data_IF_428353810933
#
_entry.id   IF_428353810933
#
_cell.length_a   1.000
_cell.length_b   1.000
_cell.length_c   1.000
_cell.angle_alpha   90.00
_cell.angle_beta   90.00
_cell.angle_gamma   90.00
#
_symmetry.space_group_name_H-M   'P 1'
#
loop_
_entity.id
_entity.type
_entity.pdbx_description
1 polymer ?
#
# COMPACT_ATOMS: atom_id res chain seq x y z
N UNK A 1 -4.75 13.00 -6.45
CA UNK A 1 -2.89 12.79 -5.88
C UNK A 1 -1.89 14.40 -6.45
N UNK A 2 -1.84 14.55 -7.53
CA UNK A 2 -1.47 15.90 -7.92
C UNK A 2 -1.54 16.69 -7.45
N UNK A 3 -3.18 17.49 -7.21
CA UNK A 3 -3.05 18.52 -6.18
C UNK A 3 -2.54 18.44 -4.68
N UNK A 4 -2.67 17.37 -4.23
CA UNK A 4 -1.81 16.73 -2.71
C UNK A 4 -0.30 17.26 -2.90
N UNK A 5 -0.18 16.66 -4.24
CA UNK A 5 1.44 16.74 -3.76
C UNK A 5 2.59 17.89 -4.42
N UNK A 6 1.60 19.03 -5.25
CA UNK A 6 1.82 20.29 -5.61
C UNK A 6 1.11 21.47 -4.83
N UNK A 7 0.52 21.26 -4.15
CA UNK A 7 -0.24 22.45 -3.20
C UNK A 7 -0.58 22.29 -1.68
N UNK A 8 -0.72 21.06 -1.34
CA UNK A 8 -0.71 20.81 0.09
C UNK A 8 0.93 20.69 0.67
N UNK A 9 1.41 21.68 1.69
CA UNK A 9 2.47 21.49 2.86
C UNK A 9 2.43 20.73 3.12
N UNK A 10 3.51 19.78 3.86
CA UNK A 10 3.75 19.02 4.58
C UNK A 10 2.48 17.43 4.47
N UNK A 11 1.87 17.43 3.49
CA UNK A 11 1.32 16.73 2.48
C UNK A 11 2.31 14.80 2.59
N UNK A 12 2.97 15.17 1.43
CA UNK A 12 4.02 13.94 1.06
C UNK A 12 5.01 13.77 1.87
N UNK A 13 4.91 12.99 2.84
CA UNK A 13 6.30 12.01 3.38
C UNK A 13 6.93 10.52 3.12
N UNK A 14 8.24 10.62 3.25
CA UNK A 14 8.92 9.33 3.23
C UNK A 14 9.06 9.00 4.75
N UNK A 15 9.69 7.53 4.77
CA UNK A 15 9.39 6.91 6.46
C UNK A 15 11.11 5.99 6.00
N UNK A 16 11.49 6.67 7.36
CA UNK A 16 12.32 5.34 7.61
C UNK A 16 12.70 5.34 9.04
N UNK A 17 13.35 3.98 9.63
CA UNK A 17 13.14 4.04 11.40
C UNK A 17 13.89 4.90 12.01
N UNK A 18 14.82 5.84 11.69
CA UNK A 18 15.66 6.88 11.79
C UNK A 18 14.55 8.29 12.02
N UNK A 19 13.94 8.33 10.84
CA UNK A 19 13.15 9.88 10.52
C UNK A 19 11.51 9.10 9.73
N UNK A 20 11.28 8.75 11.19
CA UNK A 20 9.26 8.50 10.52
C UNK A 20 8.65 9.24 9.81
N UNK A 21 8.69 10.32 9.87
CA UNK A 21 7.99 11.29 8.94
C UNK A 21 8.87 12.65 8.35
N UNK A 22 9.35 11.67 7.24
CA UNK A 22 10.38 13.06 6.70
C UNK A 22 9.75 13.96 5.49
N UNK A 23 8.74 14.99 5.34
CA UNK A 23 8.23 15.65 4.79
C UNK A 23 8.84 15.95 3.79
N UNK A 24 8.20 15.79 1.93
CA UNK A 24 8.74 16.54 1.46
C UNK A 24 7.89 17.59 0.73
N UNK A 25 8.83 18.51 0.20
CA UNK A 25 8.14 20.26 -0.29
C UNK A 25 7.55 20.00 -1.18
N UNK A 26 6.40 20.64 -1.96
CA UNK A 26 5.35 20.24 -2.55
C UNK A 26 6.39 20.92 -3.74
N UNK A 27 6.33 19.94 -4.99
CA UNK A 27 6.77 20.21 -6.16
C UNK A 27 5.95 19.99 -7.42
N UNK A 28 5.88 21.17 -8.75
CA UNK A 28 5.68 21.13 -9.55
C UNK A 28 6.02 19.62 -10.83
N UNK A 29 7.14 19.81 -10.73
CA UNK A 29 7.79 18.61 -11.69
C UNK A 29 7.65 17.26 -11.19
N UNK A 30 6.53 16.47 -10.97
CA UNK A 30 6.11 15.33 -10.96
C UNK A 30 5.60 14.41 -11.65
N UNK A 31 6.33 14.43 -12.68
CA UNK A 31 5.84 13.56 -14.15
C UNK A 31 7.02 12.72 -14.42
N UNK A 32 6.59 11.75 -14.99
CA UNK A 32 5.51 10.70 -14.62
C UNK A 32 5.92 10.17 -13.15
N UNK A 33 4.96 9.51 -12.55
CA UNK A 33 5.18 8.68 -11.68
C UNK A 33 4.19 7.40 -11.07
N UNK A 34 4.40 6.50 -10.33
CA UNK A 34 3.64 5.38 -9.67
C UNK A 34 2.63 5.38 -8.94
N UNK A 35 1.48 5.55 -9.03
CA UNK A 35 0.64 5.20 -7.99
C UNK A 35 0.07 4.11 -7.52
N UNK A 36 0.63 3.26 -6.18
CA UNK A 36 -0.01 2.19 -5.76
C UNK A 36 -1.44 2.47 -5.09
N UNK A 37 -2.46 2.29 -5.42
CA UNK A 37 -3.28 2.08 -4.56
C UNK A 37 -3.86 0.82 -3.98
N UNK A 38 -3.80 0.86 -2.69
CA UNK A 38 -4.23 -0.32 -1.61
C UNK A 38 -5.28 -0.46 -1.20
N UNK A 39 -6.34 -1.25 -1.78
CA UNK A 39 -7.54 -1.03 -1.23
C UNK A 39 -8.05 -2.67 -0.71
N UNK A 40 -9.00 -3.02 -0.76
CA UNK A 40 -9.46 -4.31 -1.01
C UNK A 40 -8.42 -5.42 -1.77
N UNK A 41 -8.27 -4.94 -3.03
CA UNK A 41 -7.15 -5.12 -4.07
C UNK A 41 -5.88 -4.23 -3.95
N UNK A 42 -5.20 -3.98 -4.98
CA UNK A 42 -4.29 -2.76 -5.52
C UNK A 42 -4.41 -2.95 -6.66
N UNK A 43 -4.24 -1.60 -7.51
CA UNK A 43 -4.61 -0.81 -8.36
C UNK A 43 -2.84 -0.32 -8.72
N UNK A 44 -2.32 -0.56 -9.54
CA UNK A 44 -1.15 0.06 -10.07
C UNK A 44 -1.28 1.21 -11.21
N UNK A 45 -1.18 2.72 -11.14
CA UNK A 45 -1.62 3.51 -12.29
C UNK A 45 -0.30 4.48 -12.18
N UNK A 46 -0.08 4.49 -13.89
CA UNK A 46 1.07 5.30 -14.14
C UNK A 46 0.48 6.67 -14.61
N UNK A 47 0.92 7.90 -13.99
CA UNK A 47 0.38 9.27 -14.12
C UNK A 47 1.88 9.71 -14.89
N UNK A 48 1.73 9.97 -16.02
CA UNK A 48 2.23 10.46 -17.40
C UNK A 48 2.30 12.00 -17.50
N UNK A 49 1.11 13.11 -17.30
CA UNK A 49 0.79 14.07 -16.88
C UNK A 49 -0.48 14.71 -16.32
N UNK A 50 -1.23 15.45 -16.34
CA UNK A 50 -2.24 16.19 -15.94
C UNK A 50 -3.48 15.11 -16.57
N UNK A 51 -4.63 14.34 -15.22
CA UNK A 51 -5.44 13.60 -16.45
C UNK A 51 -4.98 12.65 -17.34
N UNK A 52 -3.58 12.58 -17.00
CA UNK A 52 -3.30 11.57 -18.22
C UNK A 52 -2.63 10.57 -17.40
N UNK A 53 -3.16 8.91 -17.44
CA UNK A 53 -3.08 8.32 -16.35
C UNK A 53 -2.94 6.93 -17.05
N UNK A 54 -2.15 5.66 -16.61
CA UNK A 54 -2.67 4.07 -17.18
C UNK A 54 -2.92 3.07 -15.83
N UNK A 55 -3.46 1.91 -16.11
CA UNK A 55 -3.29 1.00 -15.02
C UNK A 55 -2.54 0.48 -15.45
N UNK A 56 -1.13 -0.24 -15.13
CA UNK A 56 -0.02 -0.87 -15.55
C UNK A 56 0.22 -2.02 -15.16
N UNK A 57 -0.75 -2.07 -13.81
CA UNK A 57 -0.56 -3.75 -13.07
C UNK A 57 -1.92 -3.41 -11.72
N UNK A 58 -1.45 -4.28 -10.64
CA UNK A 58 -2.23 -4.78 -9.89
C UNK A 58 -2.04 -6.04 -9.32
N UNK A 59 -2.69 -6.62 -8.02
CA UNK A 59 -2.89 -7.78 -7.76
C UNK A 59 -4.47 -8.05 -6.82
N UNK A 60 -4.61 -8.92 -6.63
CA UNK A 60 -6.28 -9.21 -5.70
C UNK A 60 -5.69 -9.71 -4.29
N UNK A 61 -4.14 -9.46 -4.19
CA UNK A 61 -3.81 -9.47 -2.67
C UNK A 61 -3.55 -7.84 -2.27
N UNK A 62 -4.42 -7.39 -1.15
CA UNK A 62 -4.91 -6.53 -0.39
C UNK A 62 -5.55 -6.37 0.80
N UNK A 63 -5.70 -5.44 1.27
CA UNK A 63 -6.36 -4.92 2.10
C UNK A 63 -7.80 -6.18 2.83
N UNK A 64 -8.48 -6.87 1.48
CA UNK A 64 -9.63 -7.44 1.75
C UNK A 64 -8.60 -8.83 1.81
N UNK A 65 -7.95 -9.25 1.63
CA UNK A 65 -6.79 -10.35 1.82
C UNK A 65 -6.70 -10.47 3.26
N UNK A 66 -6.23 -9.19 3.53
CA UNK A 66 -5.30 -9.58 5.23
C UNK A 66 -6.91 -9.92 5.81
N UNK A 67 -7.68 -9.14 5.78
CA UNK A 67 -8.89 -8.95 6.55
C UNK A 67 -9.48 -10.18 7.06
N UNK A 68 -9.84 -10.57 5.37
CA UNK A 68 -10.72 -12.14 5.06
C UNK A 68 -9.66 -13.15 6.12
N UNK A 69 -8.55 -13.41 5.92
CA UNK A 69 -7.63 -14.41 6.16
C UNK A 69 -7.48 -14.35 7.59
N UNK A 70 -7.02 -13.40 8.23
CA UNK A 70 -7.19 -12.98 9.29
C UNK A 70 -8.98 -12.97 10.51
N UNK A 71 -9.84 -12.49 9.92
CA UNK A 71 -10.95 -13.10 10.45
C UNK A 71 -11.42 -14.55 10.54
N UNK A 72 -10.50 -14.94 9.10
CA UNK A 72 -11.09 -16.72 9.52
C UNK A 72 -9.90 -17.18 10.46
N UNK A 73 -8.49 -16.67 10.49
CA UNK A 73 -7.46 -17.77 11.24
C UNK A 73 -7.54 -17.39 12.97
N UNK A 74 -7.80 -15.85 13.22
CA UNK A 74 -7.89 -15.31 14.45
C UNK A 74 -9.09 -14.80 15.63
N UNK A 75 -10.50 -14.87 14.09
CA UNK A 75 -11.21 -14.15 14.63
C UNK A 75 -10.98 -12.59 14.82
N UNK A 76 -10.38 -11.73 14.19
CA UNK A 76 -9.99 -10.28 14.07
C UNK A 76 -11.76 -9.90 13.41
N UNK A 77 -12.15 -8.83 14.28
CA UNK A 77 -13.51 -8.63 13.62
C UNK A 77 -13.51 -6.82 13.00
N UNK A 78 -11.94 -6.19 13.38
CA UNK A 78 -11.81 -4.86 12.76
C UNK A 78 -10.47 -4.89 12.14
N UNK A 79 -10.00 -3.92 11.24
CA UNK A 79 -9.06 -4.07 10.43
C UNK A 79 -8.05 -3.70 11.52
N UNK A 80 -8.80 -2.17 12.90
CA UNK A 80 -7.64 -1.89 13.44
C UNK A 80 -7.04 -3.02 14.74
N UNK A 81 -8.21 -3.64 15.00
CA UNK A 81 -7.68 -4.66 15.57
C UNK A 81 -6.69 -6.09 14.87
N UNK A 82 -6.92 -6.10 13.82
CA UNK A 82 -5.96 -6.74 13.33
C UNK A 82 -4.26 -6.15 13.12
N UNK A 83 -4.53 -5.12 12.95
CA UNK A 83 -3.05 -4.09 12.95
C UNK A 83 -2.53 -4.02 14.29
N UNK A 84 -3.41 -4.10 15.40
CA UNK A 84 -2.69 -3.41 16.79
C UNK A 84 -2.02 -5.09 16.91
N UNK A 85 -2.96 -6.17 16.63
CA UNK A 85 -2.18 -7.54 16.73
C UNK A 85 -0.77 -7.71 16.44
N UNK A 86 -0.97 -7.55 14.71
CA UNK A 86 -0.01 -7.27 13.72
C UNK A 86 1.44 -6.89 14.33
N UNK A 87 1.11 -5.86 15.16
CA UNK A 87 2.10 -4.72 15.88
C UNK A 87 2.73 -5.07 17.13
N UNK A 88 2.13 -6.16 18.10
CA UNK A 88 2.39 -7.16 18.74
C UNK A 88 3.09 -8.11 18.54
N UNK A 89 2.96 -8.98 17.73
CA UNK A 89 3.16 -10.16 17.01
C UNK A 89 4.92 -10.10 16.83
N UNK A 90 5.40 -11.75 16.47
CA UNK A 90 6.86 -11.60 16.43
C UNK A 90 6.37 -12.82 15.14
N UNK A 91 6.50 -12.39 13.68
CA UNK A 91 6.64 -13.32 12.53
C UNK A 91 7.50 -14.11 12.58
N UNK A 92 8.78 -14.18 13.38
CA UNK A 92 9.85 -15.13 13.00
C UNK A 92 9.39 -16.45 13.78
N UNK A 93 8.24 -16.48 14.61
CA UNK A 93 7.63 -17.25 15.14
C UNK A 93 6.74 -18.19 14.20
N UNK A 94 6.61 -17.95 12.82
CA UNK A 94 5.67 -18.11 12.47
C UNK A 94 6.40 -18.28 10.76
N UNK A 95 6.81 -17.52 10.61
CA UNK A 95 7.70 -16.94 8.93
C UNK A 95 9.29 -18.15 8.91
N UNK A 96 9.54 -18.79 8.09
CA UNK A 96 10.86 -19.50 8.04
C UNK A 96 12.11 -18.54 7.52
N UNK A 97 12.90 -17.85 8.49
CA UNK A 97 14.08 -17.47 7.96
C UNK A 97 15.11 -18.09 6.80
N UNK A 98 15.97 -17.09 6.08
CA UNK A 98 16.64 -17.80 5.87
C UNK A 98 18.18 -18.28 6.96
N UNK A 99 18.18 -17.79 7.83
CA UNK A 99 19.28 -18.30 8.85
C UNK A 99 18.75 -19.82 9.78
N UNK A 100 17.25 -20.24 9.30
CA UNK A 100 15.97 -21.21 9.77
C UNK A 100 16.72 -22.17 8.85
N UNK A 101 17.43 -22.00 7.40
CA UNK A 101 17.68 -22.89 6.55
C UNK A 101 19.19 -23.24 6.39
N UNK A 102 19.79 -21.83 6.61
CA UNK A 102 21.19 -22.20 6.58
C UNK A 102 22.04 -21.96 7.66
N UNK A 103 21.70 -21.65 8.73
CA UNK A 103 22.23 -21.25 10.02
C UNK A 103 22.87 -19.87 10.15
N UNK A 104 23.26 -19.31 9.22
CA UNK A 104 24.00 -17.93 9.06
C UNK A 104 23.58 -16.99 7.90
N UNK A 105 24.18 -15.94 7.24
CA UNK A 105 23.34 -15.02 6.18
C UNK A 105 24.28 -15.99 5.00
N UNK A 106 23.01 -16.15 3.78
CA UNK A 106 23.70 -16.76 2.64
C UNK A 106 24.20 -15.29 1.70
N UNK A 107 25.46 -15.24 1.76
CA UNK A 107 26.35 -14.09 1.43
C UNK A 107 26.40 -14.63 0.16
N UNK A 108 26.48 -15.67 -0.32
CA UNK A 108 26.58 -15.61 -2.05
C UNK A 108 25.41 -14.90 -2.99
N UNK A 109 24.48 -14.51 -2.44
CA UNK A 109 23.22 -14.10 -2.98
C UNK A 109 22.74 -12.78 -2.23
N UNK A 110 23.75 -12.69 -1.33
CA UNK A 110 23.63 -11.18 -0.34
C UNK A 110 21.94 -11.28 0.47
N UNK A 111 22.20 -12.55 0.84
CA UNK A 111 20.58 -12.76 1.71
C UNK A 111 20.94 -12.50 3.24
N UNK A 112 20.60 -11.74 4.01
CA UNK A 112 20.83 -11.75 5.69
C UNK A 112 20.16 -13.35 6.16
N UNK A 113 20.49 -13.15 7.56
CA UNK A 113 19.91 -14.56 8.00
C UNK A 113 18.44 -14.07 8.55
N UNK A 114 18.22 -12.92 8.97
CA UNK A 114 16.93 -12.26 9.42
C UNK A 114 15.78 -12.29 7.93
N UNK A 115 16.53 -12.24 7.29
CA UNK A 115 15.52 -12.13 5.03
C UNK A 115 14.66 -13.33 5.80
N UNK A 116 13.22 -13.62 5.55
CA UNK A 116 11.83 -14.39 5.03
C UNK A 116 12.32 -14.71 3.98
N UNK A 117 12.32 -16.18 3.98
CA UNK A 117 12.77 -17.03 2.82
C UNK A 117 11.61 -17.73 3.34
N UNK A 118 10.24 -17.88 3.62
CA UNK A 118 9.14 -18.27 3.13
C UNK A 118 8.11 -18.15 4.45
N UNK A 119 7.07 -17.27 3.85
CA UNK A 119 6.20 -16.63 4.53
C UNK A 119 5.24 -17.86 5.44
N UNK A 120 4.93 -17.72 6.35
CA UNK A 120 4.35 -19.22 7.06
C UNK A 120 4.82 -20.48 7.32
N UNK A 121 5.99 -20.51 6.86
CA UNK A 121 7.17 -21.85 6.61
C UNK A 121 7.17 -22.66 7.33
N UNK A 122 7.40 -22.28 8.70
CA UNK A 122 7.04 -22.77 10.16
C UNK A 122 6.02 -23.46 11.05
N UNK A 123 5.06 -23.06 10.10
CA UNK A 123 3.85 -23.76 10.33
C UNK A 123 3.96 -25.25 9.06
N UNK A 124 3.97 -25.10 8.02
CA UNK A 124 4.41 -26.41 7.28
C UNK A 124 5.23 -27.54 7.73
N UNK A 125 6.06 -26.91 8.32
CA UNK A 125 7.51 -27.59 8.57
C UNK A 125 6.72 -28.27 10.13
N UNK A 126 6.62 -27.65 10.96
CA UNK A 126 5.82 -28.21 11.98
C UNK A 126 5.20 -29.67 11.80
N UNK A 127 3.91 -28.82 11.10
CA UNK A 127 2.89 -29.93 10.44
C UNK A 127 3.33 -31.47 9.91
N UNK A 128 4.92 -30.94 9.38
CA UNK A 128 5.42 -32.33 8.62
C UNK A 128 6.63 -33.24 9.68
N UNK A 129 6.82 -32.05 10.14
CA UNK A 129 7.19 -32.95 11.82
C UNK A 129 6.51 -34.10 12.25
N UNK A 130 4.98 -33.27 12.64
CA UNK A 130 4.20 -33.96 13.22
C UNK A 130 3.50 -35.48 12.57
N UNK A 131 3.59 -35.27 11.44
CA UNK A 131 3.13 -36.20 10.32
C UNK A 131 4.45 -37.16 10.06
N UNK A 132 5.55 -37.45 10.36
CA UNK A 132 6.60 -38.05 10.24
C UNK A 132 6.56 -39.05 11.76
N UNK A 133 7.12 -38.00 13.09
CA UNK A 133 6.55 -38.78 14.23
C UNK A 133 5.34 -39.70 14.50
N UNK A 134 4.33 -39.42 13.69
CA UNK A 134 2.97 -40.06 13.51
C UNK A 134 3.24 -41.40 12.56
N UNK A 135 4.15 -41.55 12.01
CA UNK A 135 4.46 -42.83 10.86
C UNK A 135 5.65 -43.39 11.55
N UNK A 136 6.60 -42.74 11.87
CA UNK A 136 7.32 -43.50 13.17
C UNK A 136 7.02 -44.32 14.23
N UNK A 137 6.04 -43.46 14.76
CA UNK A 137 4.95 -44.38 16.46
C UNK A 137 4.53 -45.60 15.87
N UNK A 138 4.57 -46.07 14.56
CA UNK A 138 3.61 -47.09 13.97
C UNK A 138 2.21 -47.05 13.84
N UNK A 139 1.42 -45.95 13.79
CA UNK A 139 0.10 -45.63 12.89
C UNK A 139 -0.88 -46.55 13.49
N UNK A 140 -1.08 -46.00 14.47
CA UNK A 140 -2.76 -46.58 14.82
C UNK A 140 -3.01 -44.81 15.68
N UNK A 141 -4.03 -44.58 14.59
CA UNK A 141 -5.24 -43.24 14.68
C UNK A 141 -4.31 -42.09 13.68
N UNK A 142 -4.29 -42.50 12.50
CA UNK A 142 -4.28 -41.21 11.52
C UNK A 142 -5.50 -39.86 11.23
N UNK A 143 -6.71 -40.36 12.27
CA UNK A 143 -7.86 -39.87 11.96
C UNK A 143 -7.65 -38.72 13.09
N UNK A 144 -7.26 -38.79 14.08
CA UNK A 144 -7.30 -37.85 15.36
C UNK A 144 -6.58 -36.42 14.94
N UNK A 145 -5.13 -36.50 13.98
CA UNK A 145 -4.54 -35.25 13.96
C UNK A 145 -4.80 -34.40 12.69
N UNK A 146 -5.48 -35.10 11.67
CA UNK A 146 -6.40 -34.35 10.55
C UNK A 146 -7.82 -33.82 11.66
N UNK A 147 -8.00 -33.93 12.84
CA UNK A 147 -9.04 -33.71 13.33
C UNK A 147 -8.82 -32.22 14.06
N UNK A 148 -7.50 -32.46 15.05
CA UNK A 148 -7.31 -30.92 15.55
C UNK A 148 -6.79 -29.95 14.78
N UNK A 149 -6.20 -30.02 13.36
CA UNK A 149 -6.55 -28.84 12.52
C UNK A 149 -7.87 -28.45 11.55
N UNK A 150 -8.67 -29.31 12.17
CA UNK A 150 -9.92 -28.92 11.74
C UNK A 150 -11.01 -28.27 12.40
N UNK A 151 -10.69 -28.46 13.57
CA UNK A 151 -11.95 -28.40 14.68
C UNK A 151 -11.11 -26.67 15.11
N UNK A 152 -11.20 -26.19 14.07
CA UNK A 152 -11.14 -24.57 14.31
C UNK A 152 -13.13 -24.04 14.33
N UNK A 153 -13.67 -25.06 14.27
CA UNK A 153 -15.30 -24.77 14.13
C UNK A 153 -16.52 -25.70 14.80
N UNK A 154 -15.93 -26.18 16.07
CA UNK A 154 -17.13 -26.82 16.84
C UNK A 154 -16.67 -27.13 18.55
N UNK A 155 -17.74 -26.44 19.01
CA UNK A 155 -17.63 -26.52 20.70
C UNK A 155 -17.60 -27.74 21.35
N UNK A 156 -16.21 -28.09 21.48
CA UNK A 156 -16.03 -29.15 22.58
C UNK A 156 -14.57 -28.81 23.26
N UNK A 157 -14.69 -28.64 24.57
CA UNK A 157 -13.13 -28.64 25.16
C UNK A 157 -12.19 -29.42 24.88
N UNK A 158 -11.07 -28.52 24.72
CA UNK A 158 -9.96 -29.53 24.76
C UNK A 158 -8.68 -27.42 24.92
N UNK A 159 -8.40 -27.83 26.00
CA UNK A 159 -7.42 -26.27 26.37
C UNK A 159 -6.32 -26.59 25.96
N UNK A 160 -6.02 -27.04 24.65
CA UNK A 160 -4.86 -26.14 23.81
C UNK A 160 -4.27 -25.08 22.95
N UNK A 161 -3.85 -24.20 23.82
CA UNK A 161 -3.91 -23.10 22.71
C UNK A 161 -3.58 -23.00 21.60
N UNK A 162 -3.94 -22.52 20.63
CA UNK A 162 -3.33 -22.57 18.82
C UNK A 162 -1.52 -22.71 18.91
N UNK A 163 -0.93 -23.40 18.09
CA UNK A 163 0.35 -23.41 18.15
C UNK A 163 1.15 -22.17 18.05
N UNK A 164 0.28 -21.81 17.37
CA UNK A 164 0.88 -20.18 17.08
C UNK A 164 0.22 -19.01 17.34
N UNK A 165 0.49 -17.87 18.16
CA UNK A 165 -0.20 -16.89 19.08
C UNK A 165 -0.94 -16.01 17.48
N UNK A 166 -2.07 -15.48 17.70
CA UNK A 166 -3.48 -14.61 16.62
C UNK A 166 -2.06 -13.35 15.82
N UNK A 167 -1.42 -12.95 17.30
CA UNK A 167 -0.67 -11.79 16.83
C UNK A 167 0.88 -11.99 16.11
N UNK A 168 1.28 -13.13 16.07
CA UNK A 168 2.24 -13.31 15.52
C UNK A 168 2.43 -13.86 13.90
N UNK A 169 1.01 -14.35 13.94
CA UNK A 169 0.10 -14.65 12.67
C UNK A 169 -0.24 -13.47 11.93
N UNK A 170 -0.74 -12.65 12.45
CA UNK A 170 -1.29 -11.24 12.15
C UNK A 170 0.01 -10.66 11.37
N UNK A 171 0.72 -10.88 12.34
CA UNK A 171 2.32 -9.84 11.96
C UNK A 171 3.02 -10.59 10.43
N UNK A 172 2.85 -12.21 10.28
CA UNK A 172 3.58 -12.57 9.41
C UNK A 172 2.62 -12.00 8.21
N UNK A 173 1.13 -12.59 8.06
CA UNK A 173 0.23 -11.86 6.71
C UNK A 173 0.14 -10.28 6.83
N UNK A 174 0.51 -9.82 7.24
CA UNK A 174 0.86 -8.15 6.78
C UNK A 174 2.23 -7.86 6.10
N UNK A 175 2.96 -8.77 6.71
CA UNK A 175 4.55 -8.83 6.26
C UNK A 175 4.32 -9.32 4.41
N UNK A 176 3.45 -11.04 4.40
CA UNK A 176 3.85 -11.11 3.30
C UNK A 176 2.66 -10.62 2.20
N UNK A 177 1.87 -9.92 2.93
CA UNK A 177 0.55 -8.84 2.01
C UNK A 177 1.97 -7.65 1.05
N UNK A 178 2.18 -6.92 2.08
CA UNK A 178 2.78 -5.77 2.28
C UNK A 178 3.94 -5.98 1.50
N UNK A 179 4.60 -7.07 1.63
CA UNK A 179 6.20 -7.26 0.80
C UNK A 179 5.83 -7.64 -0.84
N UNK A 180 5.01 -8.40 -0.93
CA UNK A 180 4.15 -8.58 -2.11
C UNK A 180 3.74 -7.06 -3.12
N UNK A 181 3.11 -7.11 -2.53
CA UNK A 181 2.79 -5.47 -2.95
C UNK A 181 3.66 -4.49 -3.35
N UNK A 182 5.02 -3.71 -2.44
CA UNK A 182 5.91 -3.82 -2.08
C UNK A 182 6.94 -4.39 -3.72
N UNK A 183 7.12 -5.69 -3.61
CA UNK A 183 8.11 -6.08 -4.84
C UNK A 183 7.08 -5.85 -6.10
N UNK A 184 5.88 -5.84 -6.58
CA UNK A 184 4.77 -5.86 -7.55
C UNK A 184 5.09 -4.22 -7.81
N UNK A 185 5.17 -3.72 -7.22
CA UNK A 185 5.52 -2.25 -7.50
C UNK A 185 6.62 -1.51 -7.79
N UNK A 186 7.67 -2.26 -6.93
CA UNK A 186 8.94 -1.99 -7.56
C UNK A 186 9.06 -2.27 -9.03
N UNK A 187 8.88 -3.90 -9.45
CA UNK A 187 8.89 -3.71 -10.54
C UNK A 187 8.23 -3.36 -11.63
N UNK A 188 7.16 -2.96 -11.51
CA UNK A 188 5.79 -2.14 -12.49
C UNK A 188 6.66 -0.33 -12.69
N UNK A 189 7.79 -0.06 -11.77
CA UNK A 189 8.18 1.46 -11.68
C UNK A 189 9.40 1.04 -12.48
N UNK A 190 10.39 -0.14 -12.29
CA UNK A 190 11.02 -0.54 -13.13
C UNK A 190 10.53 -0.82 -14.83
N UNK A 191 9.67 -1.38 -14.94
CA UNK A 191 9.24 -1.70 -16.38
C UNK A 191 8.87 -0.47 -16.73
N UNK A 192 8.34 0.68 -16.86
CA UNK A 192 7.80 1.92 -16.82
C UNK A 192 8.71 3.25 -16.74
N UNK A 193 9.59 2.80 -16.38
CA UNK A 193 10.82 3.37 -16.02
C UNK A 193 10.82 4.87 -15.20
N UNK A 194 9.53 4.45 -14.16
CA UNK A 194 9.34 5.47 -13.09
C UNK A 194 9.98 5.18 -11.83
N UNK A 195 10.81 6.51 -11.82
CA UNK A 195 11.72 7.29 -10.26
C UNK A 195 10.62 7.17 -9.17
N UNK A 196 9.58 7.46 -9.44
CA UNK A 196 8.78 7.85 -7.99
C UNK A 196 7.38 6.95 -7.91
N UNK A 197 6.99 6.40 -6.56
CA UNK A 197 6.23 5.53 -6.33
C UNK A 197 5.44 6.02 -4.85
N UNK A 198 4.06 6.82 -4.96
CA UNK A 198 3.58 6.42 -4.71
C UNK A 198 2.25 5.77 -3.82
N UNK A 199 2.41 5.60 -2.47
CA UNK A 199 1.40 4.37 -2.00
C UNK A 199 0.18 5.39 -1.25
N UNK A 200 -0.92 5.07 -1.47
CA UNK A 200 -2.03 5.70 -1.10
C UNK A 200 -3.51 4.58 -1.07
N UNK A 201 -3.82 4.74 -0.34
CA UNK A 201 -5.74 3.75 -0.20
C UNK A 201 -5.77 3.19 0.98
N UNK A 202 -6.78 3.00 1.37
CA UNK A 202 -7.77 2.74 3.14
C UNK A 202 -6.68 1.78 3.69
N UNK A 203 -5.94 0.85 3.26
CA UNK A 203 -4.99 -0.35 3.77
C UNK A 203 -3.56 0.44 4.46
N UNK A 204 -3.21 1.56 3.79
CA UNK A 204 -1.94 2.64 4.85
C UNK A 204 -3.06 3.02 5.94
N UNK A 205 -3.72 3.79 6.45
CA UNK A 205 -4.60 4.47 7.28
C UNK A 205 -3.19 5.17 8.17
N UNK A 206 -2.60 5.59 7.48
CA UNK A 206 -1.22 6.08 8.99
C UNK A 206 -0.22 4.89 9.56
N UNK A 207 -1.22 3.91 9.60
CA UNK A 207 -0.44 2.84 10.04
C UNK A 207 1.28 2.40 10.25
N UNK A 208 1.86 2.98 11.27
CA UNK A 208 3.03 2.36 10.73
C UNK A 208 4.02 1.34 10.60
N UNK A 209 3.12 0.52 10.71
CA UNK A 209 4.08 -0.78 10.28
C UNK A 209 4.22 -1.32 8.90
N UNK A 210 2.67 -0.81 8.54
CA UNK A 210 2.34 -1.00 7.17
C UNK A 210 2.90 0.28 6.08
N UNK A 211 3.60 1.00 6.44
CA UNK A 211 4.41 2.64 5.86
C UNK A 211 5.83 1.40 5.87
N UNK A 212 6.32 1.37 7.16
CA UNK A 212 7.70 0.73 7.58
C UNK A 212 7.72 -0.36 6.49
N UNK A 213 7.04 -1.36 6.29
CA UNK A 213 7.26 -2.60 5.56
C UNK A 213 7.25 -2.55 4.32
N UNK A 214 6.24 -1.25 3.38
CA UNK A 214 6.15 -0.97 2.23
C UNK A 214 7.66 0.13 2.21
N UNK A 215 8.27 0.63 2.86
CA UNK A 215 9.23 1.52 2.72
C UNK A 215 10.74 0.82 2.37
N UNK A 216 10.61 -0.31 3.47
CA UNK A 216 11.55 -1.69 3.59
C UNK A 216 11.60 -1.96 2.38
N UNK A 217 10.60 -2.70 2.00
CA UNK A 217 10.48 -3.67 0.47
C UNK A 217 10.87 -2.80 -0.97
N UNK A 218 9.99 -1.47 -0.86
CA UNK A 218 11.15 -0.51 -2.07
C UNK A 218 12.34 0.11 -2.05
N UNK A 219 13.03 -0.10 -0.75
CA UNK A 219 14.40 0.26 -0.42
C UNK A 219 15.55 -0.96 -0.56
N UNK A 220 14.69 -2.32 -0.03
CA UNK A 220 14.74 -3.61 -0.70
C UNK A 220 15.50 -3.92 -2.07
N UNK A 221 14.40 -3.89 -2.51
CA UNK A 221 14.53 -4.13 -3.97
C UNK A 221 15.13 -3.44 -4.88
N UNK A 222 14.72 -1.99 -4.72
CA UNK A 222 15.25 -0.97 -5.59
C UNK A 222 17.18 -0.62 -5.21
N UNK A 223 17.46 -1.59 -4.29
CA UNK A 223 19.33 -1.40 -3.96
C UNK A 223 19.16 -0.05 -3.42
N UNK A 224 17.87 0.55 -3.00
CA UNK A 224 18.23 2.00 -1.90
C UNK A 224 17.87 3.25 -3.48
N UNK A 225 17.96 2.73 -4.20
CA UNK A 225 18.01 4.12 -5.22
C UNK A 225 16.51 4.61 -5.05
N UNK A 226 15.37 3.68 -5.01
CA UNK A 226 13.90 4.66 -5.33
C UNK A 226 13.34 4.35 -3.71
N UNK A 227 12.67 5.10 -3.32
CA UNK A 227 11.78 5.73 -2.06
C UNK A 227 9.90 5.26 -2.48
N UNK A 228 9.94 5.10 -0.93
CA UNK A 228 8.39 5.32 -1.38
C UNK A 228 8.01 6.14 -0.80
N UNK A 229 6.60 7.17 -1.16
CA UNK A 229 6.58 8.08 -0.74
C UNK A 229 4.86 7.92 -0.25
N UNK A 230 4.40 8.53 0.53
CA UNK A 230 3.19 8.53 1.73
C UNK A 230 2.81 9.51 1.98
N UNK A 231 1.09 9.54 2.00
CA UNK A 231 0.15 10.67 2.16
C UNK A 231 -0.40 11.08 3.47
N UNK A 232 -0.38 12.12 3.51
CA UNK A 232 -0.67 11.87 5.15
C UNK A 232 -2.51 11.79 5.46
N UNK A 233 -2.99 12.17 4.15
CA UNK A 233 -4.68 12.29 3.82
C UNK A 233 -5.38 11.83 2.99
N UNK A 234 -3.99 10.06 2.91
CA UNK A 234 -4.85 9.22 1.79
C UNK A 234 -5.99 8.70 1.36
N UNK A 235 -6.90 9.26 2.53
CA UNK A 235 -8.50 8.90 2.99
C UNK A 235 -9.45 9.58 1.71
N UNK A 236 -8.75 10.93 1.44
CA UNK A 236 -9.65 11.28 1.05
C UNK A 236 -9.04 11.54 -0.34
N UNK A 237 -8.24 11.07 -1.43
CA UNK A 237 -8.32 11.17 -2.67
C UNK A 237 -9.19 11.15 -3.34
N UNK A 238 -9.92 10.10 -3.33
CA UNK A 238 -11.38 9.90 -4.13
C UNK A 238 -12.24 11.21 -3.97
N UNK A 239 -12.16 11.38 -2.70
CA UNK A 239 -13.05 12.58 -2.37
C UNK A 239 -13.18 14.27 -3.15
N UNK A 240 -11.68 14.20 -3.14
CA UNK A 240 -11.15 15.96 -3.84
C UNK A 240 -11.10 15.58 -4.96
N UNK A 241 -10.76 14.36 -5.64
CA UNK A 241 -10.76 13.84 -6.73
C UNK A 241 -11.63 14.47 -7.84
N UNK A 242 -12.94 13.96 -6.95
CA UNK A 242 -14.34 14.21 -7.43
C UNK A 242 -14.69 15.19 -7.59
N UNK A 243 -14.60 16.00 -6.53
CA UNK A 243 -14.58 17.49 -6.50
C UNK A 243 -13.76 18.21 -7.52
N UNK A 244 -12.43 17.83 -7.67
CA UNK A 244 -11.62 18.57 -8.84
C UNK A 244 -11.90 18.31 -10.50
N UNK A 245 -12.51 17.46 -10.35
CA UNK A 245 -12.68 16.29 -12.13
C UNK A 245 -14.13 18.01 -12.55
N UNK A 246 -14.84 18.37 -11.58
CA UNK A 246 -16.00 19.05 -11.66
C UNK A 246 -15.58 20.47 -11.94
N UNK A 247 -14.01 20.94 -11.65
CA UNK A 247 -13.05 22.00 -11.59
C UNK A 247 -12.26 22.65 -12.64
N UNK A 248 -11.87 23.68 -13.38
CA UNK A 248 -11.57 24.14 -14.11
C UNK A 248 -10.06 23.60 -13.95
N UNK A 249 -9.18 22.93 -14.75
CA UNK A 249 -7.88 21.91 -14.47
C UNK A 249 -6.79 23.26 -13.91
N UNK A 250 -6.83 24.42 -13.32
CA UNK A 250 -6.29 25.17 -12.87
C UNK A 250 -6.88 25.55 -11.25
N UNK A 251 -7.86 25.01 -11.33
CA UNK A 251 -8.65 25.77 -10.42
C UNK A 251 -7.54 24.78 -9.04
N UNK A 252 -7.81 26.02 -7.66
CA UNK A 252 -6.55 25.84 -6.31
C UNK A 252 -5.51 25.95 -6.65
N UNK A 253 -5.26 25.27 -7.60
CA UNK A 253 -3.48 25.20 -7.97
C UNK A 253 -2.59 26.32 -8.11
N UNK A 254 -1.90 26.78 -6.78
CA UNK A 254 -1.00 27.97 -6.98
C UNK A 254 1.06 27.75 -7.27
N UNK A 255 1.39 26.31 -7.58
CA UNK A 255 2.38 26.19 -7.68
C UNK A 255 2.52 25.23 -9.15
N UNK A 256 1.76 24.95 -9.58
CA UNK A 256 1.44 23.74 -10.79
C UNK A 256 1.45 24.59 -12.10
N UNK A 257 1.02 25.50 -12.00
CA UNK A 257 1.07 26.12 -13.39
C UNK A 257 1.72 27.93 -13.56
N UNK A 258 2.79 28.62 -14.13
CA UNK A 258 4.05 29.57 -14.02
C UNK A 258 2.43 30.42 -14.05
N UNK A 259 2.78 31.67 -13.92
CA UNK A 259 1.78 33.04 -14.21
C UNK A 259 1.43 33.05 -15.34
N UNK A 260 2.36 32.87 -16.30
CA UNK A 260 1.64 33.10 -17.45
C UNK A 260 0.61 32.63 -18.10
N UNK A 261 0.25 31.73 -17.72
CA UNK A 261 -1.21 31.08 -18.20
C UNK A 261 -2.42 31.46 -17.73
N UNK A 262 -2.55 32.03 -16.40
CA UNK A 262 -3.73 32.32 -15.76
C UNK A 262 -3.92 34.46 -16.27
N UNK A 263 -2.97 34.49 -16.71
CA UNK A 263 -3.49 35.82 -17.41
C UNK A 263 -3.85 35.95 -18.88
N UNK A 264 -3.41 35.29 -19.96
CA UNK A 264 -3.46 34.67 -21.21
C UNK A 264 -5.35 34.07 -20.94
N UNK A 265 -5.57 33.26 -20.02
CA UNK A 265 -6.95 33.61 -19.80
C UNK A 265 -8.02 34.19 -19.19
N UNK A 266 -7.32 35.14 -18.30
CA UNK A 266 -8.49 36.26 -17.45
C UNK A 266 -8.36 37.55 -18.66
N UNK A 267 -7.39 37.84 -20.01
CA UNK A 267 -7.71 38.73 -20.58
C UNK A 267 -8.59 38.23 -21.85
N UNK A 268 -8.84 37.17 -22.41
CA UNK A 268 -9.74 36.58 -23.37
C UNK A 268 -11.04 36.43 -22.50
N UNK A 269 -11.16 36.69 -21.20
CA UNK A 269 -12.30 36.63 -20.18
C UNK A 269 -13.11 37.70 -20.57
N UNK A 270 -12.14 39.15 -20.45
CA UNK A 270 -12.53 40.37 -20.35
C UNK A 270 -13.19 41.15 -21.80
N UNK A 271 -12.44 40.66 -22.99
CA UNK A 271 -12.46 40.99 -24.31
C UNK A 271 -13.94 40.53 -23.85
N UNK A 272 -14.48 39.50 -24.06
CA UNK A 272 -15.94 39.15 -24.81
C UNK A 272 -17.50 39.76 -24.34
N UNK A 273 -16.41 40.25 -23.01
CA UNK A 273 -17.99 40.54 -22.41
C UNK A 273 -18.40 42.28 -22.45
N UNK A 274 -17.04 42.94 -23.18
CA UNK A 274 -17.25 44.67 -23.26
C UNK A 274 -18.04 44.79 -24.76
N UNK A 275 -17.85 43.71 -26.08
CA UNK A 275 -18.84 43.82 -27.11
C UNK A 275 -20.46 43.73 -27.45
N UNK A 276 -20.47 43.49 -26.27
CA UNK A 276 -22.13 43.16 -26.67
C UNK A 276 -23.63 44.14 -25.62
N UNK A 277 -22.77 45.21 -25.12
CA UNK A 277 -23.13 46.80 -24.45
C UNK A 277 -22.99 48.22 -25.77
N UNK A 278 -23.67 48.00 -27.14
CA UNK A 278 -23.85 49.38 -27.83
C UNK A 278 -25.38 49.42 -27.51
N UNK A 279 -25.96 50.43 -26.81
CA UNK A 279 -27.12 51.15 -26.84
C UNK A 279 -27.67 51.17 -28.17
N UNK A 280 -28.85 50.75 -28.45
CA UNK A 280 -29.99 51.06 -30.16
C UNK A 280 -29.91 52.72 -29.77
N UNK A 281 -29.63 53.88 -30.21
CA UNK A 281 -30.27 54.75 -30.19
C UNK A 281 -31.48 55.10 -31.35
N UNK A 282 -32.52 54.95 -31.03
CA UNK A 282 -33.51 55.54 -31.83
C UNK A 282 -33.43 56.52 -32.72
N UNK A 283 -33.67 56.77 -33.61
CA UNK A 283 -34.38 57.50 -34.59
C UNK A 283 -35.28 57.56 -35.36
N UNK A 284 -36.14 58.51 -34.68
CA UNK A 284 -37.36 59.05 -35.14
C UNK A 284 -37.17 59.74 -35.45
N UNK A 285 -37.55 60.46 -37.18
CA UNK A 285 -38.33 61.30 -37.30
C UNK A 285 -38.58 61.95 -39.23
N UNK A 286 -39.49 61.65 -39.21
CA UNK A 286 -40.37 62.40 -40.33
C UNK A 286 -40.42 61.63 -41.65
#
# INVERSE_FOLDING_TARGET
LDFFITEIPEEVFTYSESDQMHFEAPRSDIYPYLLVNIGSGVSMIKVSGPRTYERVGGTSLGGGTLWGLLSLLNGSRTFDEMLALAERGDNTKVDMLVGDIYGTDYGKIGLKSSTIASSFGKVFKMKREAEREAEDSGGLNNKDYLSEFSTLSSDSEINKSPPFAAADISRSLLYAISNNIGQIAYLQSEKHSLSTIYFGGSFIRGHRQTINTLSYAIKFWSNGQKKAYFLRHEGFLGAVGAFLKRQPLNWGRRNSFGDGIVNSLGNTIRDDTQKDLKPALHNEST
#
